data_IF_881632074676
#
_entry.id   IF_881632074676
#
_cell.length_a   1.000
_cell.length_b   1.000
_cell.length_c   1.000
_cell.angle_alpha   90.00
_cell.angle_beta   90.00
_cell.angle_gamma   90.00
#
_symmetry.space_group_name_H-M   'P 1'
#
loop_
_entity.id
_entity.type
_entity.pdbx_description
1 polymer ?
#
# COMPACT_ATOMS: atom_id res chain seq x y z
N UNK A 1 5.10 13.36 4.37
CA UNK A 1 6.44 12.37 4.22
C UNK A 1 6.79 12.17 5.89
N UNK A 2 6.83 12.88 6.55
CA UNK A 2 7.52 12.07 7.78
C UNK A 2 6.71 11.00 8.82
N UNK A 3 5.25 11.26 8.90
CA UNK A 3 3.95 10.74 9.09
C UNK A 3 4.30 9.08 8.77
N UNK A 4 5.01 9.11 7.47
CA UNK A 4 4.96 7.90 6.21
C UNK A 4 6.55 7.09 6.79
N UNK A 5 7.19 7.50 8.00
CA UNK A 5 8.17 7.39 7.78
C UNK A 5 9.34 7.42 6.24
N UNK A 6 8.83 8.12 5.59
CA UNK A 6 9.72 8.46 3.97
C UNK A 6 10.56 9.84 4.27
N UNK A 7 10.20 10.18 5.76
CA UNK A 7 11.44 11.56 5.76
C UNK A 7 11.52 11.43 7.38
N UNK A 8 12.39 12.45 7.89
CA UNK A 8 13.18 12.36 9.47
C UNK A 8 13.06 13.60 9.78
N UNK A 9 12.18 14.00 11.03
CA UNK A 9 12.53 14.82 11.63
C UNK A 9 13.90 15.92 11.32
N UNK A 10 13.68 17.07 11.06
CA UNK A 10 14.66 17.95 11.30
C UNK A 10 15.09 17.87 12.63
N UNK A 11 14.23 18.14 13.29
CA UNK A 11 14.36 18.73 14.78
C UNK A 11 13.23 17.91 15.72
N UNK A 12 13.69 17.31 16.91
CA UNK A 12 11.66 16.65 17.50
C UNK A 12 11.76 14.99 17.65
N UNK A 13 11.02 14.51 18.41
CA UNK A 13 10.81 13.01 18.28
C UNK A 13 9.53 12.65 17.71
N UNK A 14 9.56 11.48 16.75
CA UNK A 14 8.49 11.17 16.58
C UNK A 14 8.31 9.88 16.97
N UNK A 15 6.90 9.17 17.59
CA UNK A 15 7.38 8.00 18.09
C UNK A 15 5.71 7.34 17.45
N UNK A 16 5.84 5.97 16.87
CA UNK A 16 4.56 5.61 15.89
C UNK A 16 4.56 3.96 16.92
N UNK A 17 3.60 4.12 17.29
CA UNK A 17 3.12 3.13 18.36
C UNK A 17 3.87 2.74 19.60
N UNK A 18 4.34 3.87 19.68
CA UNK A 18 5.47 3.46 21.46
C UNK A 18 6.91 3.57 20.69
N UNK A 19 7.29 3.63 19.31
CA UNK A 19 8.62 2.88 19.09
C UNK A 19 9.24 4.47 18.28
N UNK A 20 10.27 5.16 18.97
CA UNK A 20 11.15 6.04 17.94
C UNK A 20 11.48 5.50 17.32
N UNK A 21 11.07 6.66 15.65
CA UNK A 21 11.21 5.91 14.23
C UNK A 21 12.55 6.41 14.63
N UNK A 22 13.10 7.65 14.72
CA UNK A 22 14.88 8.17 15.08
C UNK A 22 15.84 7.35 14.71
N UNK A 23 15.83 6.24 15.97
CA UNK A 23 16.67 5.20 16.06
C UNK A 23 16.58 3.54 15.30
N UNK A 24 15.62 3.93 14.62
CA UNK A 24 15.27 2.51 13.67
C UNK A 24 15.87 2.50 12.52
N UNK A 25 16.59 1.46 12.43
CA UNK A 25 17.32 0.93 11.27
C UNK A 25 16.11 1.33 9.96
N UNK A 26 16.71 1.47 8.45
CA UNK A 26 16.42 1.64 7.43
C UNK A 26 14.92 0.60 6.91
N UNK A 27 16.10 -0.72 7.13
CA UNK A 27 14.97 -2.14 6.76
C UNK A 27 14.19 -2.13 7.86
N UNK A 28 14.10 -1.94 9.13
CA UNK A 28 12.69 -2.07 10.45
C UNK A 28 11.79 -1.09 9.86
N UNK A 29 12.45 0.28 9.60
CA UNK A 29 11.34 1.10 8.95
C UNK A 29 10.98 1.04 7.65
N UNK A 30 10.75 -0.14 6.80
CA UNK A 30 10.60 -0.95 5.66
C UNK A 30 9.57 -1.52 5.98
N UNK A 31 9.59 -2.46 7.00
CA UNK A 31 9.06 -3.41 7.78
C UNK A 31 7.45 -2.50 8.23
N UNK A 32 7.87 -1.96 8.94
CA UNK A 32 6.70 -0.85 9.85
C UNK A 32 6.17 -0.18 9.05
N UNK A 33 6.65 0.73 7.55
CA UNK A 33 5.82 0.87 6.76
C UNK A 33 4.82 -0.03 5.97
N UNK A 34 5.30 -1.37 5.80
CA UNK A 34 4.58 -2.32 5.27
C UNK A 34 3.35 -2.58 6.08
N UNK A 35 3.29 -2.91 7.41
CA UNK A 35 2.55 -3.29 8.48
C UNK A 35 1.59 -1.81 9.20
N UNK A 36 2.39 -1.33 8.97
CA UNK A 36 1.33 0.31 10.04
C UNK A 36 0.95 1.38 9.12
N UNK A 37 1.40 1.19 7.66
CA UNK A 37 1.51 2.91 6.68
C UNK A 37 0.76 2.60 5.99
N UNK A 38 -0.73 2.61 5.23
CA UNK A 38 -1.66 2.66 4.04
C UNK A 38 -1.07 4.49 3.04
N UNK A 39 -0.82 4.55 2.13
CA UNK A 39 -0.89 5.63 1.40
C UNK A 39 -1.69 5.72 0.23
N UNK A 40 -2.21 6.78 0.26
CA UNK A 40 -3.12 7.30 -1.04
C UNK A 40 -2.98 8.42 -1.49
N UNK A 41 -2.30 8.57 -2.72
CA UNK A 41 -2.30 9.07 -3.42
C UNK A 41 -3.22 9.74 -4.22
N UNK A 42 -2.99 11.60 -4.47
CA UNK A 42 -3.63 12.40 -5.20
C UNK A 42 -3.78 11.76 -6.88
N UNK A 43 -2.65 11.30 -7.51
CA UNK A 43 -2.87 10.73 -8.64
C UNK A 43 -2.49 9.07 -9.11
N UNK A 44 -2.98 8.95 -7.72
CA UNK A 44 -3.38 6.94 -7.84
C UNK A 44 -2.13 6.33 -7.44
N UNK A 45 -0.84 6.86 -8.32
CA UNK A 45 0.50 6.14 -8.22
C UNK A 45 0.21 4.50 -8.46
N UNK A 46 -0.80 3.86 -9.18
CA UNK A 46 -1.13 2.56 -9.67
C UNK A 46 0.13 2.05 -11.47
N UNK A 47 1.02 1.44 -10.61
CA UNK A 47 1.30 0.59 -11.99
C UNK A 47 0.98 0.12 -13.20
N UNK A 48 0.56 0.88 -14.31
CA UNK A 48 0.28 0.94 -15.32
C UNK A 48 -0.15 -0.38 -15.95
N UNK A 49 0.81 -1.44 -15.83
CA UNK A 49 0.82 -2.74 -16.15
C UNK A 49 0.30 -3.97 -16.05
N UNK A 50 -0.17 -3.55 -14.57
CA UNK A 50 -0.55 -4.14 -13.63
C UNK A 50 -1.46 -4.51 -13.33
N UNK A 51 -2.57 -5.42 -13.32
CA UNK A 51 -4.53 -5.75 -13.16
C UNK A 51 -4.23 -4.79 -11.77
N UNK A 52 -5.63 -3.96 -11.59
CA UNK A 52 -6.14 -4.14 -10.02
C UNK A 52 -6.20 -4.93 -9.07
N UNK A 53 -6.32 -5.92 -9.26
CA UNK A 53 -5.32 -7.21 -8.13
C UNK A 53 -4.23 -7.08 -7.98
N UNK A 54 -3.10 -7.28 -8.79
CA UNK A 54 -1.82 -6.58 -8.58
C UNK A 54 -1.41 -5.86 -8.14
N UNK A 55 -2.10 -4.83 -8.14
CA UNK A 55 -1.52 -3.33 -7.66
C UNK A 55 -2.54 -3.67 -5.99
N UNK A 56 -3.44 -3.68 -5.62
CA UNK A 56 -3.69 -4.14 -4.55
C UNK A 56 -2.56 -5.03 -3.70
N UNK A 57 -1.73 -6.35 -4.86
CA UNK A 57 -1.22 -7.16 -3.58
C UNK A 57 0.64 -6.81 -3.96
N UNK A 58 0.65 -5.46 -4.18
CA UNK A 58 2.04 -5.86 -4.06
C UNK A 58 2.51 -5.42 -2.72
N UNK A 59 2.16 -4.49 -1.97
CA UNK A 59 2.45 -4.62 -0.44
C UNK A 59 2.80 -5.93 0.22
N UNK A 60 1.83 -6.57 -0.28
CA UNK A 60 2.12 -8.12 0.32
C UNK A 60 2.77 -8.83 -0.10
N UNK A 61 3.35 -8.90 -1.42
CA UNK A 61 4.62 -9.15 -1.62
C UNK A 61 6.44 -8.79 -0.96
N UNK A 62 6.29 -7.95 -0.52
CA UNK A 62 7.37 -7.92 1.14
C UNK A 62 6.58 -8.37 2.29
N UNK A 63 5.63 -9.01 2.42
CA UNK A 63 5.39 -9.54 3.53
C UNK A 63 5.62 -11.25 3.66
N UNK A 64 5.30 -12.06 4.60
CA UNK A 64 5.62 -13.80 4.19
C UNK A 64 3.99 -13.88 3.74
N UNK A 65 3.47 -13.70 2.99
CA UNK A 65 2.27 -14.02 2.46
C UNK A 65 2.50 -14.78 1.25
N UNK A 66 1.79 -15.98 1.09
CA UNK A 66 2.15 -16.46 -0.31
C UNK A 66 1.07 -15.90 -1.15
N UNK A 67 1.17 -16.09 -2.32
CA UNK A 67 0.14 -15.80 -3.79
C UNK A 67 -1.07 -16.06 -3.68
N UNK A 68 -1.29 -17.25 -3.20
CA UNK A 68 -2.57 -17.50 -3.41
C UNK A 68 -3.73 -16.76 -1.97
N UNK A 69 -2.96 -16.90 -1.10
CA UNK A 69 -3.41 -15.77 0.09
C UNK A 69 -3.65 -14.68 -0.22
N UNK A 70 -2.57 -13.72 -0.82
CA UNK A 70 -2.16 -12.47 -1.23
C UNK A 70 -3.85 -11.85 -2.04
N UNK A 71 -3.33 -12.97 -3.52
CA UNK A 71 -5.10 -12.50 -4.18
C UNK A 71 -6.14 -12.44 -3.54
N UNK A 72 -5.92 -13.80 -2.96
CA UNK A 72 -7.58 -13.87 -1.74
C UNK A 72 -8.13 -12.37 -1.16
N UNK A 73 -7.15 -12.14 -0.42
CA UNK A 73 -6.67 -10.94 0.35
C UNK A 73 -7.12 -9.72 -0.50
N UNK A 74 -6.61 -9.23 -1.46
CA UNK A 74 -6.41 -8.13 -2.60
C UNK A 74 -8.16 -8.39 -3.68
N UNK A 75 -8.43 -9.63 -3.46
CA UNK A 75 -9.74 -9.81 -4.49
C UNK A 75 -10.92 -9.09 -3.28
N UNK A 76 -11.04 -9.69 -1.77
CA UNK A 76 -11.79 -9.41 -1.15
C UNK A 76 -11.09 -7.74 -0.62
N UNK A 77 -10.58 -7.22 -0.87
CA UNK A 77 -10.43 -5.76 -0.86
C UNK A 77 -10.85 -4.41 -2.00
N UNK A 78 -11.01 -5.28 -2.98
CA UNK A 78 -11.27 -4.77 -4.17
C UNK A 78 -12.92 -4.68 -4.28
N UNK A 79 -13.62 -5.99 -3.29
CA UNK A 79 -14.94 -6.29 -2.93
C UNK A 79 -15.61 -5.00 -2.02
N UNK A 80 -14.31 -5.13 -1.01
CA UNK A 80 -15.40 -4.03 0.19
C UNK A 80 -15.21 -2.36 -0.91
N UNK A 81 -14.79 -2.51 -1.86
CA UNK A 81 -14.33 -0.96 -2.28
C UNK A 81 -15.45 -0.69 -3.93
N UNK A 82 -15.85 -2.02 -4.49
CA UNK A 82 -17.30 -2.35 -5.22
C UNK A 82 -16.44 -2.30 -6.31
N UNK A 83 -14.90 -3.30 -6.83
CA UNK A 83 -14.71 -3.12 -7.78
C UNK A 83 -14.18 -4.92 -8.45
N UNK A 84 -14.72 -5.88 -7.44
CA UNK A 84 -14.28 -7.53 -7.33
C UNK A 84 -14.62 -7.72 -8.91
N UNK A 85 -15.53 -7.28 -10.10
CA UNK A 85 -15.56 -7.34 -11.23
C UNK A 85 -14.46 -6.83 -12.28
N UNK A 86 -13.77 -5.82 -11.98
CA UNK A 86 -12.51 -5.20 -11.97
C UNK A 86 -11.07 -5.67 -11.92
N UNK A 87 -11.01 -6.67 -11.12
CA UNK A 87 -9.83 -7.17 -10.05
C UNK A 87 -8.76 -7.04 -11.50
N UNK A 88 -9.56 -8.10 -13.02
CA UNK A 88 -8.16 -8.54 -13.93
C UNK A 88 -8.05 -6.92 -14.97
N UNK A 89 -8.75 -5.67 -14.79
CA UNK A 89 -8.78 -4.58 -15.59
C UNK A 89 -7.26 -4.25 -15.26
N UNK A 90 -6.99 -3.47 -16.03
CA UNK A 90 -5.47 -2.56 -16.30
C UNK A 90 -5.92 -1.45 -15.77
N UNK A 91 -5.02 0.05 -15.16
CA UNK A 91 -4.90 1.11 -14.61
C UNK A 91 -5.98 2.21 -16.18
N UNK A 92 -5.68 2.06 -17.29
CA UNK A 92 -5.80 2.11 -18.45
C UNK A 92 -7.43 2.29 -18.74
N UNK A 93 -8.07 0.99 -18.18
CA UNK A 93 -9.36 0.37 -18.45
C UNK A 93 -10.69 0.92 -17.78
N UNK A 94 -10.00 1.88 -16.20
CA UNK A 94 -10.76 2.30 -15.42
C UNK A 94 -10.74 3.80 -15.15
N UNK A 95 -12.08 4.08 -15.02
CA UNK A 95 -12.18 5.44 -14.55
C UNK A 95 -11.68 6.28 -13.49
N UNK A 96 -11.07 7.72 -13.41
CA UNK A 96 -10.34 7.82 -12.31
C UNK A 96 -10.73 7.61 -10.88
N UNK A 97 -12.89 7.85 -10.70
CA UNK A 97 -12.84 7.25 -9.22
C UNK A 97 -12.97 5.74 -9.13
N UNK A 98 -12.88 4.90 -10.19
CA UNK A 98 -12.18 3.35 -10.40
C UNK A 98 -10.35 3.38 -9.56
N UNK A 99 -9.77 4.17 -10.64
CA UNK A 99 -8.35 4.23 -9.78
C UNK A 99 -8.16 4.62 -8.44
N UNK A 100 -8.81 5.76 -8.29
CA UNK A 100 -8.83 6.13 -6.85
C UNK A 100 -9.38 4.96 -5.54
N UNK A 101 -10.25 3.87 -5.76
CA UNK A 101 -10.35 3.23 -5.54
C UNK A 101 -9.50 2.03 -5.35
N UNK A 102 -8.95 1.92 -6.08
CA UNK A 102 -7.78 0.35 -6.57
C UNK A 102 -6.71 0.97 -5.16
#
# INVERSE_FOLDING_TARGET
NILGCLDSPTSGQYFLSGQQISTIEDHQLSTLRNEKIGFIFQSFHLLPRLSALKNVTIPLRYSNVNQQDADKRGLHMLTQVGLADRSQHKPFEMSGGQRQRV
#
